data_IF_023061972585
#
_entry.id   IF_023061972585
#
_cell.length_a   1.000
_cell.length_b   1.000
_cell.length_c   1.000
_cell.angle_alpha   90.00
_cell.angle_beta   90.00
_cell.angle_gamma   90.00
#
_symmetry.space_group_name_H-M   'P 1'
#
loop_
_entity.id
_entity.type
_entity.pdbx_description
1 polymer ?
#
# COMPACT_ATOMS: atom_id res chain seq x y z
N UNK A 1 -25.51 1.52 15.35
CA UNK A 1 -25.03 3.08 15.34
C UNK A 1 -23.22 3.04 15.26
N UNK A 2 -22.82 2.99 14.34
CA UNK A 2 -21.28 3.00 14.18
C UNK A 2 -20.75 5.09 14.52
N UNK A 3 -20.37 5.53 15.27
CA UNK A 3 -20.13 7.21 15.46
C UNK A 3 -19.17 7.29 14.90
N UNK A 4 -19.01 8.20 13.74
CA UNK A 4 -18.15 8.50 12.60
C UNK A 4 -16.96 9.20 14.14
N UNK A 5 -15.73 8.63 14.13
CA UNK A 5 -15.10 9.56 14.40
C UNK A 5 -14.02 10.80 13.26
N UNK A 6 -14.56 11.96 13.68
CA UNK A 6 -14.10 12.77 12.32
C UNK A 6 -12.44 13.04 12.25
N UNK A 7 -11.90 12.84 10.87
CA UNK A 7 -10.77 12.92 10.81
C UNK A 7 -10.21 14.45 11.44
N UNK A 8 -9.43 14.36 11.88
CA UNK A 8 -8.98 15.77 12.41
C UNK A 8 -7.06 15.70 11.72
N UNK A 9 -7.34 17.26 10.68
CA UNK A 9 -6.35 17.20 10.09
C UNK A 9 -5.62 18.56 10.22
N UNK A 10 -5.05 18.66 12.00
CA UNK A 10 -4.47 19.51 12.06
C UNK A 10 -3.43 19.42 13.12
N UNK A 11 -2.38 19.08 12.68
CA UNK A 11 -1.26 19.39 13.62
C UNK A 11 -0.15 20.21 12.58
N UNK A 12 -0.22 21.42 11.76
CA UNK A 12 0.93 22.46 11.58
C UNK A 12 1.39 23.12 12.97
N UNK A 13 2.70 22.50 12.98
CA UNK A 13 3.42 23.88 13.78
C UNK A 13 4.12 24.69 12.39
N UNK A 14 3.54 26.00 12.89
CA UNK A 14 4.11 27.34 12.15
C UNK A 14 5.60 27.56 12.96
N UNK A 15 6.64 27.37 12.36
CA UNK A 15 8.31 28.22 12.91
C UNK A 15 8.46 28.61 11.82
N UNK A 16 7.80 30.07 12.53
CA UNK A 16 7.88 31.65 11.72
C UNK A 16 9.89 31.96 11.90
N UNK A 17 10.72 31.78 10.99
CA UNK A 17 11.55 32.55 10.39
C UNK A 17 11.88 33.68 9.99
N UNK A 18 12.12 34.82 11.15
CA UNK A 18 12.08 36.56 10.68
C UNK A 18 13.57 36.18 9.85
N UNK A 19 13.50 37.29 9.27
CA UNK A 19 14.15 37.46 8.20
C UNK A 19 14.23 39.13 7.98
N UNK A 20 14.80 39.84 8.69
CA UNK A 20 15.45 40.89 9.06
C UNK A 20 16.22 41.88 7.69
N UNK A 21 15.29 42.23 7.11
CA UNK A 21 15.23 43.07 5.59
C UNK A 21 15.00 44.69 5.73
N UNK A 22 15.89 45.24 5.86
CA UNK A 22 15.55 46.88 5.99
C UNK A 22 15.50 47.37 4.04
N UNK A 23 14.09 47.61 3.95
CA UNK A 23 13.03 48.17 2.78
C UNK A 23 11.74 47.60 3.10
N UNK A 24 11.01 48.72 2.79
CA UNK A 24 9.58 48.34 2.72
C UNK A 24 9.19 47.42 1.75
N UNK A 25 8.85 46.40 2.22
CA UNK A 25 7.32 45.07 1.64
C UNK A 25 7.36 44.26 2.52
N UNK A 26 6.15 43.62 2.57
CA UNK A 26 5.57 42.90 3.45
C UNK A 26 6.01 42.10 3.58
N UNK A 27 6.69 41.23 4.68
CA UNK A 27 7.12 39.87 4.32
C UNK A 27 6.01 38.82 4.20
N UNK A 28 6.31 38.20 2.87
CA UNK A 28 5.62 37.23 2.16
C UNK A 28 5.77 35.77 2.88
N UNK A 29 5.15 35.60 3.97
CA UNK A 29 5.85 33.92 4.23
C UNK A 29 5.70 33.03 3.48
N UNK A 30 6.58 32.04 2.98
CA UNK A 30 6.56 31.03 2.10
C UNK A 30 7.02 30.02 3.38
N UNK A 31 5.50 29.50 3.17
CA UNK A 31 5.10 28.38 4.44
C UNK A 31 5.88 27.27 3.60
N UNK A 32 7.18 26.96 3.76
CA UNK A 32 7.08 25.09 3.16
C UNK A 32 6.93 24.66 3.48
N UNK A 33 5.33 23.30 3.10
CA UNK A 33 5.05 22.28 3.48
C UNK A 33 5.93 21.10 4.26
N UNK A 34 6.21 20.97 5.53
CA UNK A 34 7.11 19.96 5.93
C UNK A 34 6.77 18.59 5.49
N UNK A 35 7.81 17.99 5.20
CA UNK A 35 8.30 16.86 4.22
C UNK A 35 7.75 15.85 5.10
N UNK A 36 6.81 14.88 5.08
CA UNK A 36 6.86 14.08 5.82
C UNK A 36 6.87 12.90 5.26
N UNK A 37 7.66 11.74 5.73
CA UNK A 37 8.08 10.44 5.42
C UNK A 37 7.18 9.44 6.00
N UNK A 38 6.59 8.30 5.17
CA UNK A 38 5.92 7.08 5.79
C UNK A 38 6.78 5.85 5.85
N UNK A 39 7.23 6.00 4.50
CA UNK A 39 8.15 4.78 4.53
C UNK A 39 9.47 4.80 3.90
N UNK A 40 10.42 4.08 4.16
CA UNK A 40 11.72 3.96 3.55
C UNK A 40 12.00 5.49 2.52
N UNK A 41 11.78 6.39 3.77
CA UNK A 41 12.21 7.66 3.69
C UNK A 41 11.47 8.71 2.51
N UNK A 42 9.94 8.02 1.97
CA UNK A 42 9.46 8.24 0.96
C UNK A 42 7.92 9.22 1.71
N UNK A 43 7.71 10.27 0.85
CA UNK A 43 6.28 10.78 1.49
C UNK A 43 5.67 9.61 0.67
N UNK A 44 4.00 10.17 1.35
CA UNK A 44 2.78 8.79 0.82
C UNK A 44 2.50 9.20 -1.11
N UNK A 45 2.79 10.38 -1.66
CA UNK A 45 3.09 10.79 -2.82
C UNK A 45 4.06 9.75 -3.59
N UNK A 46 5.50 9.59 -3.06
CA UNK A 46 6.66 9.37 -3.40
C UNK A 46 6.67 7.52 -3.38
N UNK A 47 6.11 7.17 -2.49
CA UNK A 47 5.92 5.72 -2.22
C UNK A 47 4.70 5.24 -3.34
N UNK A 48 3.45 5.86 -3.18
CA UNK A 48 3.01 5.59 -4.98
C UNK A 48 3.40 5.49 -5.76
N UNK A 49 4.22 6.51 -6.32
CA UNK A 49 4.11 6.66 -7.51
C UNK A 49 5.73 5.76 -7.52
N UNK A 50 6.19 5.04 -6.68
CA UNK A 50 7.05 3.84 -6.63
C UNK A 50 6.56 3.03 -6.73
N UNK A 51 5.30 2.52 -6.08
CA UNK A 51 4.45 1.45 -6.38
C UNK A 51 4.03 0.82 -7.78
N UNK A 52 3.63 2.61 -8.23
CA UNK A 52 2.65 2.48 -9.67
C UNK A 52 4.05 1.87 -11.04
N UNK A 53 5.16 2.40 -10.39
CA UNK A 53 5.92 1.89 -11.40
C UNK A 53 6.09 0.16 -11.52
N UNK A 54 6.14 -0.56 -10.37
CA UNK A 54 5.48 -1.76 -10.86
C UNK A 54 4.22 -2.41 -10.92
N UNK A 55 3.52 -1.80 -10.65
CA UNK A 55 1.73 -2.19 -10.63
C UNK A 55 1.42 -2.05 -12.07
N UNK A 56 0.89 -2.93 -12.48
CA UNK A 56 0.04 -3.32 -14.32
C UNK A 56 -0.90 -4.04 -14.42
N UNK A 57 -1.18 -3.54 -15.30
CA UNK A 57 -2.26 -4.56 -16.08
C UNK A 57 -3.70 -3.87 -15.28
N UNK A 58 -4.71 -4.49 -14.56
CA UNK A 58 -5.76 -4.24 -13.54
C UNK A 58 -5.62 -3.54 -12.35
N UNK A 59 -4.10 -3.73 -12.07
CA UNK A 59 -3.63 -3.02 -10.34
C UNK A 59 -3.15 -1.45 -11.12
N UNK A 60 -2.95 -1.33 -12.33
CA UNK A 60 -2.12 -0.25 -12.92
C UNK A 60 -2.50 1.03 -12.05
N UNK A 61 -2.17 1.92 -11.77
CA UNK A 61 -2.56 3.20 -11.26
C UNK A 61 -3.25 3.03 -9.44
N UNK A 62 -3.03 1.93 -8.94
CA UNK A 62 -3.48 1.52 -7.56
C UNK A 62 -2.44 1.92 -6.67
N UNK A 63 -1.71 2.44 -7.19
CA UNK A 63 -0.16 2.96 -5.73
C UNK A 63 -1.04 3.36 -4.67
N UNK A 64 -1.83 4.69 -4.97
CA UNK A 64 -2.15 5.29 -3.65
C UNK A 64 -3.21 4.39 -2.61
N UNK A 65 -3.96 3.05 -2.98
CA UNK A 65 -4.64 2.20 -2.45
C UNK A 65 -3.77 1.10 -1.37
N UNK A 66 -2.67 0.74 -2.50
CA UNK A 66 -1.89 -0.31 -1.52
C UNK A 66 -1.14 0.75 -1.16
N UNK A 67 -0.22 1.96 -0.72
CA UNK A 67 0.23 2.91 0.04
C UNK A 67 -0.13 3.16 1.22
N UNK A 68 -1.58 4.11 1.09
CA UNK A 68 -2.22 3.99 2.62
C UNK A 68 -2.97 3.26 3.16
N UNK A 69 -2.95 1.88 2.67
CA UNK A 69 -4.03 0.90 3.02
C UNK A 69 -2.82 0.07 4.24
N UNK A 70 -1.79 0.05 3.01
CA UNK A 70 -0.53 -0.69 4.18
C UNK A 70 -0.23 0.51 5.00
N UNK A 71 -0.04 1.41 5.35
CA UNK A 71 0.87 2.30 6.44
C UNK A 71 -0.06 2.07 7.32
N UNK A 72 -1.57 2.75 7.21
CA UNK A 72 -2.71 2.54 7.77
C UNK A 72 -2.67 0.87 8.69
N UNK A 73 -2.35 0.21 8.31
CA UNK A 73 -2.66 -1.39 8.52
C UNK A 73 -1.25 -1.93 8.88
N UNK A 74 -0.35 -1.40 9.11
CA UNK A 74 1.46 -1.65 9.49
C UNK A 74 1.81 -2.82 8.85
N UNK A 75 1.49 -3.50 7.02
CA UNK A 75 2.26 -4.26 6.34
C UNK A 75 2.92 -3.01 5.42
N UNK A 76 3.85 -3.93 5.70
CA UNK A 76 4.77 -3.45 4.43
C UNK A 76 4.58 -3.14 2.93
N UNK A 77 4.24 -2.00 2.39
CA UNK A 77 3.58 -1.80 1.44
C UNK A 77 4.24 -2.77 0.08
N UNK A 78 6.15 -2.79 0.34
CA UNK A 78 6.72 -3.45 -1.13
C UNK A 78 5.96 -4.89 -0.86
N UNK A 79 5.61 -5.67 0.65
CA UNK A 79 5.74 -6.62 0.48
C UNK A 79 3.97 -7.20 0.26
N UNK A 80 3.26 -6.28 0.33
CA UNK A 80 1.49 -6.29 -0.02
C UNK A 80 1.66 -5.98 -1.83
N UNK A 81 2.37 -5.22 -2.35
CA UNK A 81 2.26 -5.43 -4.04
C UNK A 81 3.12 -6.47 -4.53
N UNK A 82 4.41 -6.62 -3.31
CA UNK A 82 4.77 -8.02 -4.29
C UNK A 82 3.98 -9.40 -4.25
N UNK A 83 3.40 -9.65 -3.50
CA UNK A 83 2.45 -11.06 -3.00
C UNK A 83 1.42 -10.55 -4.24
N UNK A 84 0.65 -9.40 -4.15
CA UNK A 84 -0.60 -9.08 -5.17
C UNK A 84 0.16 -9.29 -6.32
N UNK A 85 0.72 -9.28 -6.99
CA UNK A 85 1.60 -9.12 -8.47
C UNK A 85 1.95 -10.47 -8.83
N UNK A 86 2.16 -11.55 -7.50
CA UNK A 86 2.63 -12.95 -7.64
C UNK A 86 1.22 -13.89 -7.72
N UNK A 87 0.22 -12.93 -7.17
CA UNK A 87 -1.04 -13.99 -7.12
C UNK A 87 -1.77 -13.90 -8.22
N UNK A 88 -2.11 -12.50 -8.76
CA UNK A 88 -2.56 -12.21 -9.35
C UNK A 88 -2.07 -12.24 -11.05
N UNK A 89 -0.91 -12.49 -10.89
CA UNK A 89 -0.38 -12.76 -12.49
C UNK A 89 -0.35 -11.37 -13.42
N UNK A 90 -0.89 -10.30 -12.38
CA UNK A 90 -1.00 -8.96 -13.17
C UNK A 90 0.39 -8.42 -14.02
N UNK A 91 1.15 -8.86 -14.57
CA UNK A 91 2.33 -8.64 -15.45
C UNK A 91 1.58 -8.22 -17.13
N UNK A 92 0.82 -9.41 -17.02
CA UNK A 92 0.47 -9.23 -18.46
C UNK A 92 -1.40 -9.00 -18.80
N UNK A 93 -1.90 -9.82 -17.61
CA UNK A 93 -3.64 -9.93 -17.73
C UNK A 93 -3.62 -10.63 -16.21
N UNK A 94 -4.36 -10.30 -15.53
CA UNK A 94 -4.79 -10.21 -13.94
C UNK A 94 -5.47 -11.61 -14.38
N UNK A 95 -5.74 -12.25 -13.00
CA UNK A 95 -6.62 -13.26 -12.82
C UNK A 95 -8.21 -13.19 -13.12
N UNK A 96 -8.63 -14.45 -13.16
CA UNK A 96 -9.99 -14.23 -13.35
C UNK A 96 -11.13 -13.52 -11.84
N UNK A 97 -10.01 -13.71 -10.61
CA UNK A 97 -11.05 -13.18 -9.28
C UNK A 97 -10.62 -12.10 -9.45
N UNK A 98 -9.14 -11.42 -9.82
CA UNK A 98 -8.84 -9.80 -9.73
C UNK A 98 -10.04 -9.23 -10.23
N UNK A 99 -9.73 -9.56 -12.01
CA UNK A 99 -10.68 -9.11 -12.74
C UNK A 99 -12.70 -8.96 -12.55
N UNK A 100 -12.79 -9.96 -12.39
CA UNK A 100 -14.41 -10.05 -12.15
C UNK A 100 -15.65 -10.04 -10.84
N UNK A 101 -14.25 -10.52 -9.43
CA UNK A 101 -14.66 -10.50 -8.01
C UNK A 101 -13.51 -9.14 -7.55
N UNK A 102 -12.82 -8.59 -7.87
CA UNK A 102 -11.52 -7.97 -7.42
C UNK A 102 -11.55 -8.21 -5.98
N UNK A 103 -10.82 -9.31 -6.41
CA UNK A 103 -10.52 -10.17 -5.08
C UNK A 103 -8.70 -10.29 -5.31
N UNK A 104 -8.06 -9.57 -5.22
CA UNK A 104 -6.37 -9.49 -5.40
C UNK A 104 -5.94 -10.64 -4.93
N UNK A 105 -6.09 -11.14 -3.75
CA UNK A 105 -5.61 -12.40 -3.25
C UNK A 105 -5.80 -13.97 -3.08
N UNK A 106 -7.37 -13.94 -3.47
CA UNK A 106 -7.76 -15.21 -4.17
C UNK A 106 -8.47 -15.78 -2.42
N UNK A 107 -8.86 -14.78 -1.79
CA UNK A 107 -9.32 -14.87 -0.29
C UNK A 107 -10.37 -15.76 -0.38
N UNK A 108 -10.89 -16.84 -0.33
CA UNK A 108 -11.99 -17.13 0.19
C UNK A 108 -13.12 -17.02 0.94
N UNK A 109 -14.81 -17.00 0.84
CA UNK A 109 -15.67 -16.32 0.96
C UNK A 109 -17.04 -16.59 0.26
N UNK A 110 -17.70 -15.68 -0.16
CA UNK A 110 -19.01 -15.43 -0.93
C UNK A 110 -18.76 -14.87 -1.90
N UNK A 111 -20.15 -14.83 -2.65
CA UNK A 111 -20.01 -14.10 -3.91
C UNK A 111 -19.25 -14.40 -5.23
N UNK A 112 -18.53 -15.12 -4.96
CA UNK A 112 -17.88 -15.26 -6.69
C UNK A 112 -17.52 -16.53 -6.29
N UNK A 113 -18.54 -17.43 -6.21
CA UNK A 113 -18.21 -18.78 -6.04
C UNK A 113 -17.88 -19.49 -4.74
N UNK A 114 -16.71 -20.08 -4.61
CA UNK A 114 -16.10 -20.62 -2.51
C UNK A 114 -14.59 -19.17 -2.40
N UNK A 115 -14.75 -17.60 -3.68
CA UNK A 115 -14.33 -17.12 -3.31
C UNK A 115 -15.41 -15.32 -3.00
N UNK A 116 -14.44 -14.55 -1.66
CA UNK A 116 -15.01 -13.37 -1.54
C UNK A 116 -15.13 -12.57 -2.81
N UNK A 117 -16.65 -12.07 -3.17
CA UNK A 117 -16.61 -10.86 -4.14
C UNK A 117 -16.28 -9.35 -3.03
N UNK A 118 -15.97 -8.34 -3.68
CA UNK A 118 -15.55 -6.77 -3.43
C UNK A 118 -16.38 -6.50 -4.13
N UNK A 119 -17.08 -4.97 -4.03
CA UNK A 119 -17.84 -3.93 -4.38
C UNK A 119 -16.67 -3.15 -5.63
N UNK A 120 -15.42 -3.03 -4.83
CA UNK A 120 -14.56 -2.18 -5.45
C UNK A 120 -13.28 -2.49 -5.96
N UNK A 121 -12.48 -2.19 -6.73
CA UNK A 121 -11.32 -2.92 -6.39
C UNK A 121 -10.30 -2.79 -5.19
N UNK A 122 -10.25 -1.55 -4.96
CA UNK A 122 -9.93 -0.70 -3.52
C UNK A 122 -10.46 -1.27 -2.25
N UNK A 123 -11.50 -1.71 -2.18
CA UNK A 123 -12.17 -2.44 -1.25
C UNK A 123 -11.58 -4.32 -1.13
N UNK A 124 -11.01 -4.48 -2.61
CA UNK A 124 -10.38 -5.69 -2.57
C UNK A 124 -9.14 -5.76 -2.02
N UNK A 125 -8.42 -4.65 -2.51
CA UNK A 125 -7.26 -4.11 -1.89
C UNK A 125 -7.28 -3.86 -0.69
N UNK A 126 -8.10 -3.86 -0.08
CA UNK A 126 -8.33 -3.34 1.53
C UNK A 126 -8.19 -4.16 1.71
N UNK A 127 -9.78 -5.42 1.82
CA UNK A 127 -9.45 -6.72 2.15
C UNK A 127 -7.80 -7.78 2.04
N UNK A 128 -7.57 -7.50 0.97
CA UNK A 128 -6.28 -8.48 1.09
C UNK A 128 -5.16 -7.53 1.91
N UNK A 129 -4.68 -6.55 2.29
CA UNK A 129 -4.10 -6.26 3.35
C UNK A 129 -4.22 -6.52 4.60
N UNK A 130 -5.57 -6.11 4.70
CA UNK A 130 -6.06 -6.82 6.52
C UNK A 130 -6.14 -8.41 6.65
N UNK A 131 -6.27 -8.55 5.09
CA UNK A 131 -5.85 -10.62 5.51
C UNK A 131 -3.90 -10.87 6.11
N UNK A 132 -3.69 -10.06 5.45
CA UNK A 132 -1.76 -10.30 5.46
C UNK A 132 -1.42 -9.64 7.09
N UNK A 133 -2.03 -8.51 7.14
CA UNK A 133 -2.60 -7.91 8.91
C UNK A 133 -2.56 -9.30 9.60
N UNK A 134 -4.19 -9.59 9.30
CA UNK A 134 -4.54 -10.81 10.87
C UNK A 134 -3.84 -11.96 10.44
N UNK A 135 -3.47 -12.35 9.52
CA UNK A 135 -3.11 -13.61 9.44
C UNK A 135 -1.72 -14.33 9.85
N UNK A 136 -0.73 -13.15 9.16
CA UNK A 136 0.78 -13.32 9.19
C UNK A 136 1.65 -12.35 10.23
N UNK A 137 0.98 -10.69 9.92
CA UNK A 137 1.78 -9.91 10.85
C UNK A 137 1.37 -9.74 12.10
N UNK A 138 0.35 -9.88 12.37
CA UNK A 138 -0.37 -9.79 13.70
C UNK A 138 0.11 -11.30 14.37
N UNK A 139 0.67 -11.65 13.94
CA UNK A 139 1.68 -13.14 14.70
C UNK A 139 3.05 -13.16 14.03
N UNK A 140 3.53 -11.97 13.79
CA UNK A 140 4.99 -11.55 13.96
C UNK A 140 5.66 -12.39 12.54
N UNK A 141 5.03 -12.82 11.45
CA UNK A 141 5.57 -12.68 10.43
C UNK A 141 5.63 -11.71 9.70
N UNK A 142 6.68 -10.79 9.73
CA UNK A 142 6.71 -9.77 8.64
C UNK A 142 7.30 -10.12 7.32
N UNK A 143 7.98 -10.84 6.45
CA UNK A 143 8.63 -11.15 5.47
C UNK A 143 8.02 -12.22 4.65
N UNK A 144 8.13 -12.28 3.75
CA UNK A 144 8.07 -13.10 2.45
C UNK A 144 8.80 -14.39 3.03
N UNK A 145 9.72 -15.05 3.64
CA UNK A 145 10.35 -15.68 3.89
C UNK A 145 9.77 -16.60 5.43
N UNK A 146 9.25 -15.76 6.26
CA UNK A 146 8.94 -15.91 7.54
C UNK A 146 7.43 -16.35 7.26
N UNK A 147 6.66 -15.65 6.42
CA UNK A 147 5.04 -16.12 6.10
C UNK A 147 5.37 -17.34 5.11
N UNK A 148 6.22 -18.06 4.23
CA UNK A 148 6.31 -18.79 3.16
C UNK A 148 5.66 -20.43 3.93
N UNK A 149 6.38 -20.71 5.28
CA UNK A 149 5.63 -22.23 5.67
C UNK A 149 4.34 -22.34 6.08
N UNK A 150 3.39 -21.12 6.54
CA UNK A 150 1.74 -21.10 6.41
C UNK A 150 1.37 -20.09 4.85
N UNK A 151 1.67 -19.59 4.24
CA UNK A 151 1.32 -18.70 3.54
C UNK A 151 0.75 -19.89 1.88
N UNK A 152 2.08 -20.49 1.44
CA UNK A 152 2.31 -21.31 0.44
C UNK A 152 2.63 -23.30 0.69
N UNK A 153 2.24 -23.95 -0.11
CA UNK A 153 2.80 -25.14 0.43
C UNK A 153 4.27 -25.16 -1.17
N UNK A 154 4.43 -23.97 -1.60
CA UNK A 154 5.52 -24.31 -2.59
C UNK A 154 6.77 -23.53 -1.69
N UNK A 155 7.91 -24.07 -1.64
CA UNK A 155 8.60 -23.30 -0.64
C UNK A 155 9.52 -22.88 -1.76
N UNK A 156 9.39 -22.15 -2.85
CA UNK A 156 9.91 -21.10 -3.49
C UNK A 156 9.20 -20.25 -3.91
N UNK A 157 7.89 -19.90 -3.12
CA UNK A 157 6.93 -18.91 -2.95
C UNK A 157 7.97 -17.68 -2.66
N UNK A 158 8.69 -17.68 -1.67
CA UNK A 158 9.06 -16.13 -0.82
C UNK A 158 10.07 -15.63 -1.88
N UNK A 159 10.73 -16.73 -2.78
CA UNK A 159 12.17 -16.36 -3.63
C UNK A 159 11.18 -15.08 -4.55
N UNK A 160 9.95 -15.81 -4.92
CA UNK A 160 9.07 -15.26 -6.14
C UNK A 160 9.07 -13.62 -5.83
N UNK A 161 8.80 -13.98 -4.95
CA UNK A 161 7.86 -12.54 -4.22
C UNK A 161 8.70 -11.56 -3.84
N UNK A 162 10.02 -12.13 -2.97
CA UNK A 162 10.89 -11.25 -2.69
C UNK A 162 11.73 -10.34 -3.99
N UNK A 163 11.93 -11.49 -5.42
CA UNK A 163 12.28 -11.12 -6.73
C UNK A 163 11.42 -9.71 -7.14
N UNK A 164 9.76 -9.80 -6.79
CA UNK A 164 9.17 -8.53 -7.03
C UNK A 164 9.45 -6.70 -5.95
N UNK A 165 9.67 -7.83 -4.91
CA UNK A 165 10.33 -6.43 -3.70
C UNK A 165 11.37 -6.19 -4.42
N UNK A 166 12.24 -7.00 -4.90
CA UNK A 166 13.90 -6.18 -5.21
C UNK A 166 13.50 -5.30 -6.41
N UNK A 167 12.75 -5.73 -7.28
CA UNK A 167 11.69 -5.27 -8.65
C UNK A 167 11.32 -3.22 -8.21
N UNK A 168 10.42 -3.62 -6.75
CA UNK A 168 10.12 -2.27 -6.66
C UNK A 168 11.16 -1.44 -5.74
N UNK A 169 12.05 -1.60 -5.03
CA UNK A 169 13.13 -1.03 -4.82
C UNK A 169 14.09 -0.57 -5.58
N UNK A 170 14.87 -1.30 -6.68
CA UNK A 170 15.27 -0.46 -7.31
C UNK A 170 14.50 -0.18 -8.66
N UNK A 171 13.61 0.36 -8.96
CA UNK A 171 12.17 1.33 -10.27
C UNK A 171 12.67 2.67 -9.64
#
# INVERSE_FOLDING_TARGET
VMTEELYNPSVYKEEVVELNISNEEEPTTEVVPERVEVYDNLTIEELTDKLNRTLSSDLSGKGESFAKYSIDLGVDPYLAVAIAMHETGCTWNCSYLAKTCNNVGGQKGSGCGEYQAFETLEDGIYGFILNIKNKYVDYGLMTADEMNPKYAEDPTWSSKVNNYIEKIKNN
#
